data_IF_937703486452
#
_entry.id   IF_937703486452
#
_cell.length_a   1.000
_cell.length_b   1.000
_cell.length_c   1.000
_cell.angle_alpha   90.00
_cell.angle_beta   90.00
_cell.angle_gamma   90.00
#
_symmetry.space_group_name_H-M   'P 1'
#
loop_
_entity.id
_entity.type
_entity.pdbx_description
1 polymer ?
#
# COMPACT_ATOMS: atom_id res chain seq x y z
N UNK A 1 2.21 22.44 -40.03
CA UNK A 1 1.74 22.60 -38.97
C UNK A 1 1.49 21.12 -38.15
N UNK A 2 3.03 21.13 -37.66
CA UNK A 2 2.76 19.71 -36.83
C UNK A 2 2.00 19.94 -36.10
N UNK A 3 0.88 19.21 -35.51
CA UNK A 3 -0.32 18.90 -33.98
C UNK A 3 0.77 18.00 -33.13
N UNK A 4 1.03 18.79 -32.06
CA UNK A 4 0.95 18.47 -30.93
C UNK A 4 1.29 17.19 -30.52
N UNK A 5 2.33 16.79 -30.19
CA UNK A 5 2.65 15.64 -29.24
C UNK A 5 2.41 16.18 -27.96
N UNK A 6 1.59 16.15 -27.10
CA UNK A 6 0.88 15.72 -25.80
C UNK A 6 2.09 15.19 -24.85
N UNK A 7 2.84 16.18 -24.42
CA UNK A 7 3.66 15.94 -23.72
C UNK A 7 2.81 14.79 -22.38
N UNK A 8 3.14 14.22 -22.02
CA UNK A 8 2.79 12.96 -21.36
C UNK A 8 3.19 14.32 -19.84
N UNK A 9 2.40 14.70 -19.41
CA UNK A 9 2.54 15.45 -18.35
C UNK A 9 3.56 15.02 -17.45
N UNK A 10 4.01 16.09 -16.18
CA UNK A 10 5.16 15.38 -15.24
C UNK A 10 3.89 15.78 -13.97
N UNK A 11 2.82 15.02 -14.43
CA UNK A 11 1.64 15.03 -13.19
C UNK A 11 2.25 13.90 -12.54
N UNK A 12 1.75 13.58 -11.32
CA UNK A 12 2.09 12.79 -10.25
C UNK A 12 1.16 11.44 -10.84
N UNK A 13 1.62 10.59 -11.38
CA UNK A 13 0.94 9.11 -11.46
C UNK A 13 1.18 8.66 -10.27
N UNK A 14 -0.42 8.66 -9.19
CA UNK A 14 -0.05 7.86 -8.55
C UNK A 14 -0.16 6.55 -9.07
N UNK A 15 0.76 6.04 -8.10
CA UNK A 15 1.07 4.40 -8.41
C UNK A 15 -0.42 3.48 -7.99
N UNK A 16 -1.09 3.74 -6.90
CA UNK A 16 -1.98 2.81 -6.81
C UNK A 16 -3.27 3.21 -6.90
N UNK A 17 -3.61 4.37 -7.19
CA UNK A 17 -5.14 5.01 -7.34
C UNK A 17 -5.72 4.97 -8.86
N UNK A 18 -6.82 3.88 -8.60
CA UNK A 18 -7.46 2.98 -9.90
C UNK A 18 -6.66 1.93 -10.18
N UNK A 19 -5.63 1.28 -9.92
CA UNK A 19 -4.68 -0.35 -9.59
C UNK A 19 -5.64 -1.48 -9.26
N UNK A 20 -5.51 -2.50 -9.87
CA UNK A 20 -6.48 -3.70 -9.04
C UNK A 20 -6.27 -4.10 -7.61
N UNK A 21 -5.22 -3.23 -7.38
CA UNK A 21 -5.17 -3.45 -5.59
C UNK A 21 -6.07 -2.17 -5.16
N UNK A 22 -6.02 -1.25 -5.16
CA UNK A 22 -7.14 -0.21 -4.65
C UNK A 22 -8.84 -0.53 -4.83
N UNK A 23 -8.93 -1.63 -5.87
CA UNK A 23 -10.18 -2.27 -6.25
C UNK A 23 -10.73 -3.07 -4.96
N UNK A 24 -9.45 -4.08 -4.43
CA UNK A 24 -9.62 -5.02 -3.70
C UNK A 24 -10.40 -4.77 -2.51
N UNK A 25 -10.77 -3.49 -1.75
CA UNK A 25 -12.00 -3.18 -0.72
C UNK A 25 -13.10 -3.09 -1.24
N UNK A 26 -13.00 -2.76 -2.40
CA UNK A 26 -14.61 -2.17 -3.06
C UNK A 26 -15.09 -3.88 -3.88
N UNK A 27 -14.59 -4.83 -4.17
CA UNK A 27 -15.10 -6.10 -4.48
C UNK A 27 -14.97 -7.21 -3.39
N UNK A 28 -14.81 -6.73 -2.02
CA UNK A 28 -14.80 -7.68 -0.75
C UNK A 28 -13.70 -8.98 -0.64
N UNK A 29 -12.82 -8.30 -1.63
CA UNK A 29 -11.67 -9.24 -1.48
C UNK A 29 -10.64 -9.56 -0.60
N UNK A 30 -10.09 -10.33 -0.80
CA UNK A 30 -9.60 -11.20 0.25
C UNK A 30 -7.63 -11.56 0.02
N UNK A 31 -7.04 -11.31 0.90
CA UNK A 31 -5.70 -11.36 0.59
C UNK A 31 -5.13 -12.84 1.53
N UNK A 32 -3.92 -13.45 1.09
CA UNK A 32 -3.96 -14.65 2.09
C UNK A 32 -2.42 -14.11 1.63
N UNK A 33 -1.72 -14.10 2.98
CA UNK A 33 -0.22 -14.12 3.12
C UNK A 33 0.54 -15.87 3.79
N UNK A 34 1.45 -16.28 3.00
CA UNK A 34 1.67 -17.44 2.78
C UNK A 34 2.95 -17.71 3.76
N UNK A 35 3.39 -18.04 4.32
CA UNK A 35 4.46 -18.37 5.48
C UNK A 35 5.66 -16.49 5.37
N UNK A 36 4.69 -15.80 5.20
CA UNK A 36 4.87 -14.54 5.68
C UNK A 36 4.33 -13.26 6.35
N UNK A 37 4.39 -12.43 6.77
CA UNK A 37 3.49 -11.24 7.85
C UNK A 37 3.35 -9.87 7.06
N UNK A 38 2.78 -9.13 7.74
CA UNK A 38 2.53 -7.67 7.02
C UNK A 38 3.48 -7.12 6.19
N UNK A 39 4.76 -6.91 6.82
CA UNK A 39 6.07 -6.34 6.16
C UNK A 39 6.20 -6.97 4.67
N UNK A 40 5.31 -7.88 3.96
CA UNK A 40 5.53 -8.02 2.34
C UNK A 40 3.75 -8.26 1.93
N UNK A 41 2.69 -7.62 2.53
CA UNK A 41 1.78 -6.91 2.60
C UNK A 41 1.71 -6.03 1.39
N UNK A 42 1.76 -6.23 -0.16
CA UNK A 42 1.73 -5.34 -0.72
C UNK A 42 0.77 -4.22 -0.81
N UNK A 43 -0.39 -4.80 -0.43
CA UNK A 43 -1.35 -3.98 -0.54
C UNK A 43 -1.97 -2.53 0.74
N UNK A 44 -1.12 -3.11 1.70
CA UNK A 44 -0.67 -1.79 2.57
C UNK A 44 -0.13 -0.37 1.89
N UNK A 45 0.82 -0.75 1.22
CA UNK A 45 1.48 0.29 0.45
C UNK A 45 0.07 1.06 -0.53
N UNK A 46 -0.19 0.31 -1.29
CA UNK A 46 -1.75 0.78 -1.82
C UNK A 46 -2.54 1.47 -1.02
N UNK A 47 -3.11 1.39 0.44
CA UNK A 47 -4.27 2.24 1.28
C UNK A 47 -3.03 3.68 1.54
N UNK A 48 -1.17 3.34 1.63
CA UNK A 48 -0.85 4.52 2.36
C UNK A 48 -1.02 5.44 0.97
N UNK A 49 -0.80 5.08 -0.42
CA UNK A 49 -1.04 5.68 -1.60
C UNK A 49 -2.11 6.10 -1.75
N UNK A 50 -2.92 5.93 -1.68
CA UNK A 50 -4.87 5.99 -1.87
C UNK A 50 -5.10 7.19 -0.39
N UNK A 51 -4.43 7.16 0.28
CA UNK A 51 -4.48 8.04 1.30
C UNK A 51 -3.63 9.30 1.25
N UNK A 52 -3.14 9.01 0.09
CA UNK A 52 -1.67 10.36 -0.03
C UNK A 52 -1.01 10.31 1.23
N UNK A 53 -0.51 9.55 1.57
CA UNK A 53 0.42 9.33 3.27
C UNK A 53 1.78 10.17 2.48
N UNK A 54 2.58 11.03 3.26
CA UNK A 54 3.68 11.79 2.53
C UNK A 54 4.85 11.01 2.74
N UNK A 55 5.81 11.50 1.79
CA UNK A 55 7.12 10.75 1.77
C UNK A 55 7.00 9.00 1.73
N UNK A 56 6.20 8.95 0.82
CA UNK A 56 6.12 7.61 0.55
C UNK A 56 6.17 7.52 -0.65
N UNK A 57 7.03 8.41 -2.20
CA UNK A 57 7.60 8.36 -3.56
C UNK A 57 8.57 8.92 -3.43
N UNK A 58 9.18 8.04 -4.24
CA UNK A 58 10.62 8.83 -4.59
C UNK A 58 10.44 10.73 -5.20
N UNK A 59 11.28 11.50 -4.98
CA UNK A 59 11.41 12.65 -5.77
C UNK A 59 11.61 12.92 -6.99
N UNK A 60 12.10 11.92 -7.81
CA UNK A 60 12.57 11.74 -8.52
C UNK A 60 11.57 10.79 -9.78
N UNK A 61 11.36 10.71 -10.27
CA UNK A 61 10.71 9.38 -11.08
C UNK A 61 12.02 8.55 -11.88
N UNK A 62 11.57 7.63 -11.97
CA UNK A 62 12.39 6.24 -12.74
C UNK A 62 11.80 5.79 -14.26
N UNK A 63 12.25 6.46 -15.06
CA UNK A 63 12.69 5.74 -16.87
C UNK A 63 12.00 4.46 -16.92
N UNK A 64 10.88 3.97 -17.28
CA UNK A 64 10.38 2.43 -17.04
C UNK A 64 9.90 2.85 -18.90
N UNK A 65 9.62 1.33 -19.16
CA UNK A 65 9.49 1.23 -21.01
C UNK A 65 8.33 0.26 -20.80
N UNK A 66 6.74 0.66 -21.43
CA UNK A 66 6.06 -0.18 -21.39
C UNK A 66 6.28 -1.32 -23.20
N UNK A 67 6.47 -2.63 -23.13
CA UNK A 67 6.60 -3.56 -24.08
C UNK A 67 5.16 -3.88 -24.56
N UNK A 68 4.81 -3.71 -25.47
CA UNK A 68 4.02 -4.20 -26.75
C UNK A 68 3.96 -4.99 -27.83
N UNK A 69 3.47 -6.50 -27.88
CA UNK A 69 3.21 -7.15 -29.33
C UNK A 69 3.30 -6.51 -30.14
N UNK A 70 4.55 -6.48 -31.24
CA UNK A 70 4.51 -5.95 -32.62
C UNK A 70 4.07 -3.98 -32.69
N UNK A 71 4.66 -3.23 -31.11
CA UNK A 71 4.63 -2.16 -31.43
C UNK A 71 5.43 -1.42 -30.81
N UNK A 72 6.09 -0.24 -30.79
CA UNK A 72 7.32 0.72 -30.33
C UNK A 72 7.34 0.27 -29.30
N UNK A 73 8.69 0.46 -28.14
CA UNK A 73 8.00 0.64 -26.77
C UNK A 73 8.16 1.73 -26.14
N UNK A 74 7.45 2.21 -25.50
CA UNK A 74 6.60 3.68 -24.99
C UNK A 74 7.53 3.99 -23.93
N UNK A 75 8.25 5.22 -24.11
CA UNK A 75 8.12 5.43 -22.01
C UNK A 75 7.76 5.91 -21.34
N UNK A 76 7.72 5.64 -19.63
CA UNK A 76 6.78 6.18 -18.83
C UNK A 76 7.82 6.42 -17.90
N UNK A 77 7.05 7.24 -16.87
CA UNK A 77 8.08 7.78 -16.25
C UNK A 77 7.28 7.67 -14.48
N UNK A 78 7.58 7.23 -14.01
CA UNK A 78 6.92 6.24 -12.76
C UNK A 78 8.24 6.39 -11.45
N UNK A 79 7.70 6.88 -10.47
CA UNK A 79 7.95 7.40 -8.43
C UNK A 79 7.78 6.03 -8.33
N UNK A 80 9.02 5.34 -7.30
CA UNK A 80 9.08 4.77 -6.70
C UNK A 80 8.67 4.75 -5.01
N UNK A 81 8.55 3.57 -4.20
CA UNK A 81 7.94 3.80 -3.26
C UNK A 81 9.39 4.04 -2.71
N UNK A 82 8.80 4.91 -1.35
CA UNK A 82 10.91 5.16 -0.98
C UNK A 82 10.20 6.35 0.27
N UNK A 83 11.17 6.39 1.27
CA UNK A 83 11.14 7.11 2.37
C UNK A 83 12.73 7.54 2.53
N UNK A 84 13.30 8.77 3.27
CA UNK A 84 14.66 8.95 3.55
C UNK A 84 15.10 8.25 5.24
N UNK A 85 14.19 7.68 6.35
CA UNK A 85 14.34 7.67 7.24
C UNK A 85 14.00 5.83 7.37
N UNK A 86 13.13 5.29 7.01
CA UNK A 86 13.46 3.88 6.74
C UNK A 86 13.21 3.37 4.78
N UNK A 87 14.25 3.39 4.16
CA UNK A 87 13.99 2.81 2.81
C UNK A 87 13.48 1.74 2.58
N UNK A 88 13.25 0.95 3.90
CA UNK A 88 12.37 -0.18 3.66
C UNK A 88 10.99 -0.20 4.11
N UNK A 89 10.24 1.15 3.79
CA UNK A 89 8.58 1.52 4.64
C UNK A 89 8.28 0.06 4.75
N UNK A 90 7.87 -1.02 4.25
CA UNK A 90 7.56 -2.55 4.02
C UNK A 90 7.41 -3.11 5.73
N UNK A 91 8.77 -2.94 6.24
CA UNK A 91 9.38 -3.28 7.46
C UNK A 91 8.53 -2.57 8.48
N UNK A 92 8.26 -1.76 8.82
CA UNK A 92 7.46 -1.05 9.37
C UNK A 92 5.64 -1.44 9.33
N UNK A 93 5.23 -2.31 8.52
CA UNK A 93 4.05 -2.45 8.73
C UNK A 93 3.25 -3.71 9.44
N UNK A 94 4.58 -4.40 9.99
CA UNK A 94 4.12 -4.88 11.69
C UNK A 94 3.66 -4.36 12.62
N UNK A 95 3.60 -2.95 12.80
CA UNK A 95 3.45 -2.03 13.77
C UNK A 95 1.84 -2.42 13.59
N UNK A 96 1.25 -2.52 12.53
CA UNK A 96 -0.09 -2.75 12.16
C UNK A 96 -0.53 -4.19 12.49
N UNK A 97 0.03 -4.96 12.73
CA UNK A 97 -0.70 -6.15 13.18
C UNK A 97 -1.45 -6.62 14.61
N UNK A 98 -1.58 -5.94 15.21
CA UNK A 98 -2.46 -6.09 16.40
C UNK A 98 -3.36 -5.20 16.11
N UNK A 99 -3.25 -3.89 15.58
CA UNK A 99 -4.78 -3.57 14.93
C UNK A 99 -5.18 -4.19 14.49
N UNK A 100 -4.83 -5.45 13.35
CA UNK A 100 -5.51 -5.65 12.80
C UNK A 100 -6.38 -7.38 13.36
N UNK A 101 -5.00 -7.68 13.94
CA UNK A 101 -5.94 -9.31 14.47
C UNK A 101 -7.28 -8.58 15.66
N UNK A 102 -6.73 -7.29 16.19
CA UNK A 102 -8.00 -7.14 17.14
C UNK A 102 -9.41 -6.51 16.78
N UNK A 103 -8.96 -5.65 15.35
CA UNK A 103 -10.51 -5.21 14.71
C UNK A 103 -10.82 -6.44 13.75
N UNK A 104 -10.37 -7.60 13.75
CA UNK A 104 -10.98 -8.81 12.75
C UNK A 104 -10.57 -8.47 11.78
N UNK A 105 -9.44 -7.70 11.45
CA UNK A 105 -9.08 -7.32 9.95
C UNK A 105 -8.25 -8.69 9.12
N UNK A 106 -7.38 -8.92 10.24
CA UNK A 106 -6.74 -10.53 9.61
C UNK A 106 -7.19 -11.78 10.98
N UNK A 107 -6.72 -12.70 10.47
CA UNK A 107 -7.42 -14.03 10.76
C UNK A 107 -6.39 -14.85 10.86
N UNK A 108 -5.24 -15.50 11.53
CA UNK A 108 -3.96 -16.60 11.33
C UNK A 108 -4.98 -17.99 11.23
N UNK A 109 -4.20 -18.91 10.26
CA UNK A 109 -4.68 -20.09 10.04
C UNK A 109 -3.26 -20.57 9.12
N UNK A 110 -3.74 -21.39 8.67
CA UNK A 110 -2.61 -22.69 8.09
C UNK A 110 -2.75 -23.11 6.54
N UNK A 111 -2.20 -23.38 5.51
CA UNK A 111 -2.04 -23.88 4.41
C UNK A 111 -1.29 -24.45 4.18
N UNK A 112 -1.40 -25.91 4.30
CA UNK A 112 -0.41 -26.84 4.14
C UNK A 112 0.52 -26.70 5.48
N UNK A 113 1.49 -26.64 5.67
CA UNK A 113 2.80 -26.74 6.43
C UNK A 113 2.92 -24.97 6.96
N UNK A 114 2.40 -24.22 6.33
CA UNK A 114 3.11 -22.79 6.64
C UNK A 114 1.39 -22.23 7.28
N UNK A 115 2.32 -21.55 8.22
CA UNK A 115 1.54 -20.26 9.29
C UNK A 115 0.93 -19.17 7.75
N UNK A 116 -0.06 -18.81 7.89
CA UNK A 116 -1.24 -18.07 6.81
C UNK A 116 -1.67 -16.74 7.95
N UNK A 117 -1.79 -15.82 6.81
CA UNK A 117 -2.86 -14.91 7.82
C UNK A 117 -3.43 -14.37 6.56
N UNK A 118 -5.03 -14.55 7.14
CA UNK A 118 -5.76 -14.46 5.93
C UNK A 118 -6.68 -12.65 6.15
N UNK A 119 -6.49 -11.71 5.06
CA UNK A 119 -6.73 -10.38 5.92
C UNK A 119 -7.92 -10.43 4.87
N UNK A 120 -9.47 -9.57 5.38
CA UNK A 120 -9.52 -8.76 4.44
C UNK A 120 -9.44 -7.19 3.79
N UNK A 121 -9.49 -7.19 2.60
CA UNK A 121 -9.25 -5.91 2.37
C UNK A 121 -9.92 -4.79 2.70
N UNK A 122 -11.30 -5.15 2.51
CA UNK A 122 -11.67 -3.43 3.13
C UNK A 122 -11.56 -3.05 4.39
N UNK A 123 -11.28 -4.44 5.74
CA UNK A 123 -10.83 -4.13 7.17
C UNK A 123 -9.46 -3.36 7.32
N UNK A 124 -8.81 -4.08 6.27
CA UNK A 124 -7.56 -3.51 6.21
C UNK A 124 -6.86 -1.90 6.02
N UNK A 125 -7.92 -1.79 5.01
CA UNK A 125 -8.03 -0.50 4.74
C UNK A 125 -9.18 0.26 5.97
N UNK A 126 -9.87 0.10 6.17
CA UNK A 126 -10.88 1.09 7.09
C UNK A 126 -10.00 1.39 8.84
N UNK A 127 -8.78 0.32 8.99
CA UNK A 127 -8.36 0.28 10.57
C UNK A 127 -6.55 0.77 9.92
N UNK A 128 -6.30 0.88 8.98
CA UNK A 128 -4.96 1.46 8.22
C UNK A 128 -5.42 2.89 8.30
N UNK A 129 -6.47 3.38 7.51
CA UNK A 129 -6.63 4.65 7.08
C UNK A 129 -7.17 5.52 9.42
N UNK A 130 -7.37 4.61 9.64
CA UNK A 130 -7.94 5.64 11.05
C UNK A 130 -6.98 5.36 11.91
N UNK A 131 -6.19 4.17 11.97
CA UNK A 131 -4.76 4.37 12.60
C UNK A 131 -3.56 5.63 11.34
N UNK A 132 -3.63 5.79 10.91
CA UNK A 132 -3.05 7.00 9.87
C UNK A 132 -3.42 8.17 10.25
N UNK A 133 -4.87 8.17 10.30
CA UNK A 133 -5.58 10.07 10.20
C UNK A 133 -5.06 10.66 11.07
N UNK A 134 -4.98 10.50 12.39
CA UNK A 134 -3.96 11.36 13.48
C UNK A 134 -2.47 11.78 12.91
N UNK A 135 -1.78 11.05 12.77
CA UNK A 135 -0.34 11.21 12.18
C UNK A 135 -0.16 9.99 11.51
N UNK A 136 -0.19 10.68 9.80
CA UNK A 136 -0.05 9.87 8.60
C UNK A 136 1.47 9.06 8.54
N UNK A 137 2.36 9.86 9.09
CA UNK A 137 4.09 9.18 9.35
C UNK A 137 4.40 7.97 10.56
N UNK A 138 3.37 8.23 11.09
CA UNK A 138 3.62 6.99 12.19
C UNK A 138 4.36 5.50 11.97
N UNK A 139 3.71 4.94 11.17
CA UNK A 139 4.41 4.10 10.93
C UNK A 139 5.67 3.73 10.81
N UNK A 140 6.67 5.18 10.27
CA UNK A 140 7.88 5.20 10.07
C UNK A 140 8.72 6.24 11.19
N UNK A 141 7.85 7.24 11.51
CA UNK A 141 8.44 7.91 12.25
C UNK A 141 8.28 7.70 14.01
N UNK A 142 7.44 6.35 14.23
CA UNK A 142 7.19 6.39 15.65
C UNK A 142 7.38 5.17 16.21
N UNK A 143 7.41 4.71 17.34
CA UNK A 143 7.82 3.37 17.82
C UNK A 143 6.20 2.79 17.59
N UNK A 144 5.83 1.59 18.63
CA UNK A 144 4.49 1.02 19.01
C UNK A 144 3.31 2.29 18.96
N UNK A 145 2.42 1.52 18.04
CA UNK A 145 0.99 1.74 17.55
C UNK A 145 0.38 2.02 18.97
N UNK A 146 0.01 2.99 19.74
CA UNK A 146 -1.24 2.75 21.17
C UNK A 146 -2.18 2.36 20.44
N UNK A 147 -3.07 1.23 21.57
CA UNK A 147 -4.46 0.70 20.96
C UNK A 147 -5.74 1.90 20.84
N UNK A 148 -5.27 2.94 21.50
CA UNK A 148 -6.18 3.87 22.08
C UNK A 148 -6.55 4.27 20.01
N UNK A 149 -5.82 4.23 18.97
CA UNK A 149 -5.63 4.76 17.87
C UNK A 149 -6.55 3.79 16.72
N UNK A 150 -7.40 2.88 17.24
CA UNK A 150 -8.33 1.84 16.70
C UNK A 150 -9.30 1.42 17.73
N UNK A 151 -9.20 1.26 18.93
CA UNK A 151 -10.36 0.86 20.06
C UNK A 151 -11.65 1.41 19.37
N UNK A 152 -12.04 2.63 19.06
CA UNK A 152 -13.22 3.16 18.75
C UNK A 152 -13.83 2.44 17.60
N UNK A 153 -13.16 1.21 16.36
CA UNK A 153 -13.27 0.71 15.40
C UNK A 153 -13.92 -0.96 16.36
N UNK A 154 -13.47 -1.05 16.82
CA UNK A 154 -13.82 -2.74 17.83
C UNK A 154 -15.36 -2.38 18.58
N UNK A 155 -16.00 -1.38 18.68
CA UNK A 155 -17.30 -0.87 19.95
C UNK A 155 -18.12 -1.03 19.01
#
# INVERSE_FOLDING_TARGET
>A
MYAGTRTSSMEPQWLAAGLSQDRLKDVGGKILLVGVGHERNTYIHSVEEVLNVPNRLSDMPVLMKIVQHGKKPVSVYMRKHYNSQQPHISEDFVKLNRAFDEYGAAVHTVFGSAECILCDARRIFEVTRHVLAPDPECLVTGGEIAPERWHELIR
#
